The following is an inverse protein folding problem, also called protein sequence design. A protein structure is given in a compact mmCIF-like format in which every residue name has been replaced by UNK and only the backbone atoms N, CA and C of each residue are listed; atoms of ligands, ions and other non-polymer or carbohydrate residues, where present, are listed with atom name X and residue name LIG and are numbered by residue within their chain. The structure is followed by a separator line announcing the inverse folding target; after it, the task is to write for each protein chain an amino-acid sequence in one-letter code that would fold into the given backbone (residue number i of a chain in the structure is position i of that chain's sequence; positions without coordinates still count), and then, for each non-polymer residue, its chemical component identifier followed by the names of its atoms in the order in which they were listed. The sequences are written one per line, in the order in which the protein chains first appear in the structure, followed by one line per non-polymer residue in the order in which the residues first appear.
data_IF_321111175451
#
_entry.id   IF_321111175451
#
_cell.length_a   1.000
_cell.length_b   1.000
_cell.length_c   1.000
_cell.angle_alpha   90.00
_cell.angle_beta   90.00
_cell.angle_gamma   90.00
#
_symmetry.space_group_name_H-M   'P 1'
#
loop_
_entity.id
_entity.type
_entity.pdbx_description
1 polymer ?
#
# COMPACT_ATOMS: atom_id res chain seq x y z
N UNK A 1 -4.18 25.57 -22.40
CA UNK A 1 -3.14 24.60 -21.69
C UNK A 1 -4.37 23.52 -20.36
N UNK A 2 -5.01 22.46 -20.42
CA UNK A 2 -5.40 22.29 -19.12
C UNK A 2 -5.20 21.49 -18.31
N UNK A 3 -5.36 22.34 -17.30
CA UNK A 3 -4.95 21.73 -15.99
C UNK A 3 -5.24 20.49 -15.17
N UNK A 4 -4.57 19.64 -15.06
CA UNK A 4 -4.83 18.07 -14.57
C UNK A 4 -5.89 18.21 -13.05
N UNK A 5 -6.72 17.90 -13.21
CA UNK A 5 -7.60 17.52 -11.01
C UNK A 5 -6.76 16.70 -10.63
N UNK A 6 -6.32 17.07 -9.46
CA UNK A 6 -5.92 16.30 -8.42
C UNK A 6 -6.88 15.64 -7.78
N UNK A 7 -6.66 13.92 -7.53
CA UNK A 7 -7.08 13.22 -6.81
C UNK A 7 -6.37 12.66 -5.49
N UNK A 8 -7.23 13.01 -4.45
CA UNK A 8 -6.20 12.45 -3.29
C UNK A 8 -6.73 11.13 -2.82
N UNK A 9 -5.82 10.20 -2.32
CA UNK A 9 -5.63 9.16 -2.09
C UNK A 9 -5.26 8.88 -0.94
N UNK A 10 -6.03 8.26 0.02
CA UNK A 10 -5.61 7.58 1.47
C UNK A 10 -4.85 6.50 0.92
N UNK A 11 -3.46 6.06 1.56
CA UNK A 11 -2.62 4.95 1.50
C UNK A 11 -2.43 4.90 3.03
N UNK A 12 -2.99 3.69 3.77
CA UNK A 12 -1.79 2.82 4.74
C UNK A 12 -0.93 1.63 4.24
N UNK A 13 -0.68 1.37 5.12
CA UNK A 13 0.83 0.36 5.15
C UNK A 13 0.91 -0.10 6.46
N UNK A 14 0.76 -1.82 6.34
CA UNK A 14 1.41 -2.75 7.55
C UNK A 14 2.99 -3.41 7.20
N UNK A 15 3.55 -3.39 7.89
CA UNK A 15 4.69 -3.89 7.80
C UNK A 15 5.59 -4.50 8.54
N UNK A 16 6.30 -5.70 8.13
CA UNK A 16 7.12 -6.21 9.25
C UNK A 16 8.18 -5.66 9.78
N UNK A 17 8.70 -4.22 9.90
CA UNK A 17 9.48 -3.79 10.75
C UNK A 17 9.43 -2.44 9.92
N UNK A 18 10.55 -1.81 10.63
CA UNK A 18 10.32 0.09 9.87
C UNK A 18 11.63 0.42 8.61
N UNK A 19 12.19 -0.57 8.30
CA UNK A 19 13.23 -0.61 7.15
C UNK A 19 12.68 -0.72 6.22
N UNK A 20 12.75 -0.41 4.53
CA UNK A 20 12.23 -1.03 3.76
C UNK A 20 13.28 -1.71 3.08
N UNK A 21 13.47 -3.03 2.21
CA UNK A 21 14.19 -3.91 1.94
C UNK A 21 15.13 -5.06 3.07
N UNK A 22 14.66 -4.30 4.27
CA UNK A 22 15.42 -5.31 5.41
C UNK A 22 13.76 -5.85 5.92
N UNK A 23 12.98 -5.28 5.88
CA UNK A 23 11.28 -5.92 6.19
C UNK A 23 10.84 -5.68 5.24
N UNK A 24 9.65 -6.39 5.30
CA UNK A 24 8.65 -6.79 3.93
C UNK A 24 7.43 -5.62 4.51
N UNK A 25 7.17 -4.93 3.06
CA UNK A 25 5.27 -4.73 3.37
C UNK A 25 4.52 -5.71 3.26
N UNK A 26 3.44 -6.18 4.12
CA UNK A 26 2.46 -7.09 4.64
C UNK A 26 1.20 -6.62 4.11
N UNK A 27 0.79 -5.42 3.96
CA UNK A 27 -0.36 -5.37 3.43
C UNK A 27 -0.67 -3.59 3.05
N UNK A 28 -1.23 -3.59 1.62
CA UNK A 28 -1.62 -1.93 1.60
C UNK A 28 -3.17 -2.13 1.65
N UNK A 29 -3.56 -0.80 2.24
CA UNK A 29 -5.07 -0.32 2.28
C UNK A 29 -5.17 0.99 1.52
N UNK A 30 -6.03 1.45 0.90
CA UNK A 30 -6.29 2.65 -0.01
C UNK A 30 -7.88 3.23 0.24
N UNK A 31 -8.37 4.64 0.16
CA UNK A 31 -9.50 4.92 -0.38
C UNK A 31 -9.26 6.43 -1.20
N UNK A 32 -10.17 6.57 -1.58
CA UNK A 32 -10.42 8.27 -2.12
C UNK A 32 -10.68 9.32 -1.29
N UNK A 33 -10.19 10.19 -0.96
CA UNK A 33 -10.56 11.17 -0.12
C UNK A 33 -11.62 11.54 -0.27
N UNK A 34 -12.33 11.82 -1.26
CA UNK A 34 -13.57 12.60 -1.42
C UNK A 34 -14.87 11.68 -1.66
N UNK A 35 -14.51 10.37 -2.02
CA UNK A 35 -15.07 9.07 -1.80
C UNK A 35 -15.07 7.76 -0.96
N UNK A 36 -14.82 8.01 0.44
CA UNK A 36 -14.07 6.80 0.94
C UNK A 36 -14.60 5.59 1.18
N UNK A 37 -15.80 5.43 0.16
CA UNK A 37 -16.51 4.16 0.08
C UNK A 37 -15.64 3.49 -1.01
N UNK A 38 -15.04 4.12 -1.87
CA UNK A 38 -13.98 4.00 -3.19
C UNK A 38 -13.06 3.43 -2.22
N UNK A 39 -12.94 2.03 -1.64
CA UNK A 39 -11.58 1.09 -1.62
C UNK A 39 -10.79 0.13 -2.13
N UNK A 40 -9.36 0.15 -2.28
CA UNK A 40 -8.39 -1.31 -2.12
C UNK A 40 -7.80 -1.55 -1.00
N UNK A 41 -7.63 -2.86 -0.78
CA UNK A 41 -6.55 -3.56 -0.35
C UNK A 41 -5.92 -4.68 -0.75
N UNK A 42 -4.98 -5.00 -0.23
CA UNK A 42 -4.60 -6.23 -0.83
C UNK A 42 -3.09 -6.74 0.85
N UNK A 43 -3.07 -7.91 0.73
CA UNK A 43 -2.14 -9.00 1.22
C UNK A 43 -0.86 -8.90 0.25
N UNK A 44 0.35 -9.27 0.95
CA UNK A 44 1.48 -9.15 0.17
C UNK A 44 2.17 -10.36 0.68
N UNK A 45 3.11 -11.44 -0.14
CA UNK A 45 3.42 -12.28 -0.10
C UNK A 45 5.18 -11.64 0.78
N UNK A 46 5.75 -12.03 1.91
CA UNK A 46 6.48 -11.62 2.15
C UNK A 46 7.68 -11.47 1.49
N UNK A 47 8.60 -10.50 1.42
CA UNK A 47 9.88 -10.52 0.36
C UNK A 47 11.11 -11.45 1.47
N UNK A 48 10.77 -11.15 2.74
CA UNK A 48 11.98 -11.48 3.82
C UNK A 48 11.38 -12.12 4.91
N UNK A 49 11.86 -13.01 5.85
CA UNK A 49 11.48 -13.98 6.88
C UNK A 49 11.48 -13.06 8.08
N UNK A 50 12.29 -12.06 7.93
CA UNK A 50 13.06 -10.71 9.21
C UNK A 50 11.70 -9.85 9.49
N UNK A 51 11.11 -9.86 10.74
CA UNK A 51 10.61 -9.86 11.30
C UNK A 51 10.12 -8.97 12.41
N UNK A 52 9.93 -7.83 12.91
CA UNK A 52 9.49 -7.11 14.39
C UNK A 52 8.77 -7.73 14.73
N UNK A 53 9.06 -8.95 15.77
CA UNK A 53 7.63 -9.24 16.50
C UNK A 53 6.83 -7.80 17.01
N UNK A 54 7.15 -7.05 17.49
CA UNK A 54 5.95 -5.61 17.81
C UNK A 54 5.36 -5.48 16.74
N UNK A 55 6.24 -4.88 15.44
CA UNK A 55 5.23 -4.70 14.14
C UNK A 55 4.28 -5.58 13.58
N UNK A 56 4.49 -7.28 13.93
CA UNK A 56 3.44 -8.17 13.81
C UNK A 56 2.64 -8.45 14.33
N UNK A 57 2.47 -7.80 16.08
CA UNK A 57 1.54 -7.63 16.98
C UNK A 57 0.97 -6.48 16.85
N UNK A 58 0.90 -5.17 16.24
CA UNK A 58 0.76 -4.31 15.80
C UNK A 58 -0.09 -4.06 14.62
N UNK A 59 0.16 -4.93 13.84
CA UNK A 59 -0.73 -5.63 12.32
C UNK A 59 -1.38 -6.82 12.48
N UNK A 60 -1.00 -7.24 13.39
CA UNK A 60 -2.38 -8.47 13.68
C UNK A 60 -1.75 -9.50 12.56
N UNK A 61 -0.90 -9.12 11.56
CA UNK A 61 -0.72 -10.54 10.89
C UNK A 61 0.23 -11.25 11.23
N UNK A 62 -0.37 -12.44 10.26
CA UNK A 62 0.91 -13.87 10.54
C UNK A 62 1.58 -14.28 9.26
N UNK A 63 2.83 -14.12 9.16
CA UNK A 63 3.76 -14.20 8.32
C UNK A 63 3.94 -15.37 6.83
N UNK A 64 3.48 -16.84 7.76
CA UNK A 64 2.84 -17.84 7.20
C UNK A 64 1.69 -17.85 6.73
N UNK A 65 0.68 -17.14 6.59
CA UNK A 65 -0.59 -17.06 6.31
C UNK A 65 -0.08 -16.13 4.87
N UNK A 66 0.49 -14.88 5.24
CA UNK A 66 1.04 -14.21 4.19
C UNK A 66 1.84 -14.62 2.92
N UNK A 67 2.53 -15.73 3.45
CA UNK A 67 3.42 -16.55 2.28
C UNK A 67 2.77 -17.08 1.73
N UNK A 68 1.51 -17.87 2.01
CA UNK A 68 0.54 -18.44 1.40
C UNK A 68 -0.74 -18.32 0.65
N UNK A 69 -0.72 -17.12 0.74
CA UNK A 69 -1.96 -15.95 0.02
C UNK A 69 -1.69 -15.00 -0.31
N UNK A 70 -0.39 -14.45 0.04
CA UNK A 70 -0.18 -12.84 -0.16
C UNK A 70 0.29 -12.87 -1.27
N UNK A 71 -0.48 -11.79 -1.92
CA UNK A 71 0.30 -11.08 -3.59
C UNK A 71 1.84 -11.31 -3.63
N UNK A 72 2.43 -11.97 -4.88
CA UNK A 72 3.33 -11.28 -5.16
C UNK A 72 3.44 -9.72 -5.22
N UNK A 73 4.56 -8.79 -4.43
CA UNK A 73 4.47 -7.53 -4.45
C UNK A 73 4.66 -6.71 -5.98
N UNK A 74 5.09 -7.22 -7.27
CA UNK A 74 4.80 -7.17 -8.75
C UNK A 74 3.25 -6.99 -8.75
N UNK A 75 2.44 -7.94 -8.41
CA UNK A 75 0.88 -8.21 -8.81
C UNK A 75 0.54 -7.09 -7.80
N UNK A 76 0.90 -7.06 -6.77
CA UNK A 76 0.43 -6.05 -5.69
C UNK A 76 -0.06 -4.56 -6.53
N UNK A 77 1.66 -4.27 -6.52
CA UNK A 77 1.59 -2.78 -7.08
C UNK A 77 0.93 -2.92 -8.31
N UNK A 78 0.76 -3.56 -9.48
CA UNK A 78 0.31 -3.56 -10.67
C UNK A 78 -1.70 -3.34 -10.26
N UNK A 79 -2.47 -4.07 -9.18
CA UNK A 79 -3.27 -3.96 -9.01
C UNK A 79 -3.84 -2.81 -8.44
N UNK A 80 -2.90 -1.69 -7.45
CA UNK A 80 -2.66 -0.26 -6.88
C UNK A 80 -2.90 0.25 -8.22
N UNK A 81 -1.91 0.10 -8.48
CA UNK A 81 -1.65 1.34 -10.06
C UNK A 81 -3.39 1.50 -11.13
N UNK A 82 -3.65 0.08 -11.42
CA UNK A 82 -5.00 0.17 -12.12
C UNK A 82 -6.06 0.52 -11.18
N UNK A 83 -6.08 -0.06 -9.66
CA UNK A 83 -7.29 0.55 -8.86
C UNK A 83 -7.23 2.23 -8.78
N UNK A 84 -6.31 2.73 -9.02
CA UNK A 84 -5.94 4.42 -8.92
C UNK A 84 -6.33 4.91 -9.91
N UNK A 85 -5.64 4.53 -11.58
CA UNK A 85 -6.43 4.65 -12.72
C UNK A 85 -7.70 4.76 -12.79
N UNK A 86 -8.39 3.62 -12.30
CA UNK A 86 -10.05 3.82 -12.72
C UNK A 86 -10.60 4.17 -11.21
N UNK A 87 -9.83 4.53 -10.34
CA UNK A 87 -11.05 5.43 -9.66
C UNK A 87 -10.35 7.23 -9.82
N UNK A 88 -9.37 7.30 -10.33
CA UNK A 88 -8.71 9.33 -10.65
C UNK A 88 -9.16 8.95 -12.10
N UNK A 89 -9.46 8.52 -12.94
CA UNK A 89 -10.33 9.06 -14.16
C UNK A 89 -9.04 9.72 -15.17
N UNK A 90 -9.53 10.19 -16.69
CA UNK A 90 -8.58 10.53 -17.24
C UNK A 90 -8.47 12.03 -16.88
N UNK A 91 -6.96 12.45 -17.40
CA UNK A 91 -6.58 13.42 -17.04
C UNK A 91 -6.25 13.79 -15.53
N UNK A 92 -6.20 13.19 -14.42
CA UNK A 92 -6.51 13.18 -13.39
C UNK A 92 -4.59 12.89 -13.00
N UNK A 93 -4.14 14.18 -11.74
CA UNK A 93 -3.07 13.57 -11.17
C UNK A 93 -3.23 12.96 -9.69
N UNK A 94 -3.13 11.91 -9.37
CA UNK A 94 -3.20 10.84 -8.06
C UNK A 94 -2.09 11.72 -7.04
N UNK A 95 -2.46 11.98 -5.97
CA UNK A 95 -1.83 12.67 -4.88
C UNK A 95 -2.12 11.76 -3.82
N UNK A 96 -0.84 10.71 -3.05
CA UNK A 96 -0.88 9.95 -1.98
C UNK A 96 -0.75 10.78 -0.52
N UNK A 97 -1.71 10.39 0.08
CA UNK A 97 -1.82 10.88 1.74
C UNK A 97 -1.94 9.95 2.38
N UNK A 98 -0.68 10.14 3.57
CA UNK A 98 -0.40 9.31 4.47
C UNK A 98 -0.48 9.30 6.19
N UNK A 99 -0.80 8.78 6.95
CA UNK A 99 -0.70 9.15 8.37
C UNK A 99 0.86 9.36 8.65
N UNK A 100 1.47 8.77 8.53
CA UNK A 100 3.07 8.67 8.20
C UNK A 100 3.76 8.61 6.29
N UNK A 101 3.09 9.57 5.71
CA UNK A 101 3.69 9.44 3.94
C UNK A 101 4.90 9.40 3.86
N UNK A 102 5.99 9.46 4.57
CA UNK A 102 7.55 9.22 3.98
C UNK A 102 7.94 7.91 4.74
N UNK A 103 7.20 7.39 5.61
CA UNK A 103 7.26 6.19 5.98
C UNK A 103 6.56 5.44 5.05
N UNK A 104 5.57 5.65 4.90
CA UNK A 104 4.50 4.78 3.87
C UNK A 104 5.36 4.74 2.25
N UNK A 105 5.67 5.67 1.88
CA UNK A 105 6.14 6.11 0.77
C UNK A 105 7.57 5.55 0.59
N UNK A 106 8.37 5.60 1.05
CA UNK A 106 9.48 4.88 1.24
C UNK A 106 9.56 3.17 0.94
N UNK A 107 8.74 2.61 1.85
CA UNK A 107 8.16 0.77 1.30
C UNK A 107 7.62 0.51 0.04
N UNK A 108 6.57 2.09 -0.19
CA UNK A 108 5.94 1.45 -1.91
C UNK A 108 6.90 1.76 -2.66
N UNK A 109 8.02 2.42 -2.52
CA UNK A 109 8.87 2.81 -3.77
C UNK A 109 10.35 1.92 -3.61
N UNK A 110 10.43 0.96 -2.92
CA UNK A 110 11.62 0.69 -2.72
C UNK A 110 11.52 -0.84 -3.65
#
# INVERSE_FOLDING_TARGET
MTRKREVFISVDIETSGPIPGEFAMLSIGACLVDDPAQTFSCLLRPTTRKADPQALEVSGLDLDVLYAEGLAPEVAMERLESWVADVSGEDASPVFVGFNAPFDWSFVNY
#
